data_IF_397672837829
#
_entry.id   IF_397672837829
#
_cell.length_a   1.000
_cell.length_b   1.000
_cell.length_c   1.000
_cell.angle_alpha   90.00
_cell.angle_beta   90.00
_cell.angle_gamma   90.00
#
_symmetry.space_group_name_H-M   'P 1'
#
loop_
_entity.id
_entity.type
_entity.pdbx_description
1 polymer ?
#
# COMPACT_ATOMS: atom_id res chain seq x y z
N UNK A 1 10.78 -45.37 2.85
CA UNK A 1 11.70 -44.67 2.11
C UNK A 1 12.95 -45.61 2.22
N UNK A 2 13.05 -46.24 1.48
CA UNK A 2 15.04 -47.16 0.98
C UNK A 2 16.01 -45.78 1.24
N UNK A 3 17.27 -46.47 2.25
CA UNK A 3 18.39 -45.45 2.48
C UNK A 3 18.91 -44.89 0.91
N UNK A 4 18.60 -46.37 0.20
CA UNK A 4 19.40 -46.19 -1.59
C UNK A 4 18.60 -44.46 -2.01
N UNK A 5 17.07 -45.03 -1.90
CA UNK A 5 16.61 -43.87 -2.53
C UNK A 5 16.61 -42.67 -2.19
N UNK A 6 16.92 -42.29 -0.69
CA UNK A 6 17.09 -41.36 0.20
C UNK A 6 18.35 -39.99 -0.83
N UNK A 7 19.53 -41.42 -0.62
CA UNK A 7 20.81 -41.03 -1.57
C UNK A 7 20.84 -40.76 -2.39
N UNK A 8 20.26 -41.15 -3.50
CA UNK A 8 20.31 -41.10 -4.89
C UNK A 8 18.96 -39.84 -4.57
N UNK A 9 18.23 -39.41 -4.56
CA UNK A 9 17.66 -37.91 -4.39
C UNK A 9 18.36 -36.76 -3.85
N UNK A 10 19.33 -36.88 -2.68
CA UNK A 10 20.12 -36.14 -2.16
C UNK A 10 21.62 -35.84 -3.34
N UNK A 11 21.32 -36.80 -3.98
CA UNK A 11 22.97 -36.29 -5.25
C UNK A 11 22.26 -35.86 -6.25
N UNK A 12 21.07 -35.89 -7.18
CA UNK A 12 20.35 -35.68 -8.18
C UNK A 12 20.80 -34.35 -8.67
N UNK A 13 21.11 -34.36 -9.79
CA UNK A 13 22.02 -32.99 -10.55
C UNK A 13 20.44 -32.23 -10.46
N UNK A 14 20.48 -30.79 -10.57
CA UNK A 14 19.60 -29.85 -10.59
C UNK A 14 18.46 -30.12 -11.97
N UNK A 15 17.36 -29.90 -11.95
CA UNK A 15 16.74 -30.82 -13.54
C UNK A 15 16.24 -29.32 -13.81
N UNK A 16 16.21 -29.54 -15.54
CA UNK A 16 16.37 -28.59 -16.34
C UNK A 16 15.22 -27.16 -15.94
N UNK A 17 14.18 -27.40 -14.67
CA UNK A 17 12.88 -26.99 -14.45
C UNK A 17 13.69 -26.02 -13.31
N UNK A 18 14.66 -26.52 -12.53
CA UNK A 18 15.59 -25.75 -10.88
C UNK A 18 16.55 -24.30 -12.18
N UNK A 19 17.02 -25.11 -13.27
CA UNK A 19 17.97 -24.11 -14.03
C UNK A 19 17.08 -22.95 -14.41
N UNK A 20 15.84 -23.23 -15.22
CA UNK A 20 15.16 -22.11 -15.37
C UNK A 20 14.19 -21.36 -14.16
N UNK A 21 14.22 -21.45 -12.92
CA UNK A 21 13.45 -21.06 -11.87
C UNK A 21 14.77 -20.24 -10.98
N UNK A 22 16.16 -21.16 -11.18
CA UNK A 22 17.42 -20.09 -11.01
C UNK A 22 17.30 -18.70 -12.16
N UNK A 23 17.52 -18.84 -13.18
CA UNK A 23 17.41 -17.75 -13.97
C UNK A 23 16.47 -17.01 -13.88
N UNK A 24 14.77 -17.29 -13.78
CA UNK A 24 13.99 -16.64 -13.38
C UNK A 24 13.69 -15.57 -12.03
N UNK A 25 14.50 -16.41 -11.14
CA UNK A 25 14.74 -15.77 -9.97
C UNK A 25 15.91 -14.99 -9.81
N UNK A 26 16.98 -14.83 -10.62
CA UNK A 26 18.04 -14.01 -10.95
C UNK A 26 17.10 -12.58 -11.25
N UNK A 27 16.23 -12.61 -12.39
CA UNK A 27 15.39 -12.04 -13.21
C UNK A 27 14.44 -11.19 -11.93
N UNK A 28 13.58 -11.86 -11.03
CA UNK A 28 12.87 -11.73 -10.58
C UNK A 28 13.53 -10.52 -9.55
N UNK A 29 15.18 -11.25 -8.55
CA UNK A 29 15.84 -10.07 -8.23
C UNK A 29 16.12 -9.01 -8.37
N UNK A 30 16.58 -9.02 -9.80
CA UNK A 30 17.25 -7.66 -10.34
C UNK A 30 15.66 -6.91 -10.69
N UNK A 31 14.31 -6.89 -11.04
CA UNK A 31 12.88 -6.05 -10.75
C UNK A 31 13.20 -5.71 -9.21
N UNK A 32 12.68 -6.41 -8.54
CA UNK A 32 12.41 -6.39 -6.84
C UNK A 32 13.23 -5.31 -6.50
N UNK A 33 15.14 -5.31 -6.55
CA UNK A 33 15.80 -4.10 -6.51
C UNK A 33 15.41 -2.85 -6.99
N UNK A 34 15.19 -2.78 -8.40
CA UNK A 34 14.96 -1.54 -9.11
C UNK A 34 13.53 -0.57 -8.49
N UNK A 35 12.64 -1.72 -8.19
CA UNK A 35 11.45 -1.42 -7.39
C UNK A 35 12.05 -0.80 -5.95
N UNK A 36 12.92 -0.76 -5.69
CA UNK A 36 13.23 -0.20 -4.33
C UNK A 36 12.29 -0.89 -3.43
N UNK A 37 12.94 -2.12 -3.78
CA UNK A 37 12.00 -3.21 -2.90
C UNK A 37 10.38 -3.76 -2.42
N UNK A 38 9.72 -2.59 -2.97
CA UNK A 38 8.57 -2.67 -3.12
C UNK A 38 7.58 -3.64 -3.95
N UNK A 39 7.87 -4.06 -4.76
CA UNK A 39 7.23 -4.92 -5.80
C UNK A 39 7.09 -6.07 -4.81
N UNK A 40 5.84 -6.92 -4.87
CA UNK A 40 5.13 -8.46 -4.74
C UNK A 40 5.16 -8.70 -6.08
N UNK A 41 4.58 -10.00 -5.78
CA UNK A 41 4.39 -11.53 -6.86
C UNK A 41 3.47 -10.25 -8.00
N UNK A 42 2.60 -9.91 -7.87
CA UNK A 42 1.21 -9.38 -9.21
C UNK A 42 1.87 -8.32 -9.72
N UNK A 43 2.99 -7.61 -8.90
CA UNK A 43 3.55 -6.59 -10.00
C UNK A 43 4.47 -7.00 -10.72
N UNK A 44 5.55 -7.67 -9.91
CA UNK A 44 6.93 -8.50 -10.14
C UNK A 44 5.99 -9.41 -11.78
N UNK A 45 5.02 -9.80 -11.52
CA UNK A 45 4.55 -10.74 -12.36
C UNK A 45 3.89 -9.85 -13.83
N UNK A 46 3.50 -9.00 -13.70
CA UNK A 46 3.24 -7.91 -14.70
C UNK A 46 4.52 -7.30 -15.14
N UNK A 47 5.91 -7.16 -14.41
CA UNK A 47 7.05 -6.67 -15.06
C UNK A 47 7.42 -7.50 -16.23
N UNK A 48 7.45 -8.83 -15.32
CA UNK A 48 7.98 -9.96 -16.52
C UNK A 48 7.02 -9.90 -17.50
N UNK A 49 6.01 -9.74 -17.43
CA UNK A 49 5.17 -10.27 -19.03
C UNK A 49 5.25 -8.52 -19.63
N UNK A 50 4.76 -7.47 -19.50
CA UNK A 50 5.02 -6.51 -20.24
C UNK A 50 6.33 -5.87 -20.59
N UNK A 51 7.43 -5.70 -19.28
CA UNK A 51 8.73 -4.87 -19.84
C UNK A 51 9.39 -6.36 -20.23
N UNK A 52 9.60 -7.55 -19.72
CA UNK A 52 10.17 -8.48 -20.48
C UNK A 52 10.08 -9.65 -21.52
N UNK A 53 9.12 -9.34 -21.38
CA UNK A 53 7.94 -10.36 -22.40
C UNK A 53 8.13 -11.89 -21.94
N UNK A 54 7.98 -12.17 -20.54
CA UNK A 54 8.38 -13.39 -20.04
C UNK A 54 6.71 -13.72 -19.31
N UNK A 55 6.08 -14.56 -19.75
CA UNK A 55 5.08 -15.03 -19.42
C UNK A 55 5.26 -16.15 -18.42
N UNK A 56 4.76 -15.97 -16.83
CA UNK A 56 4.97 -16.78 -16.25
C UNK A 56 3.83 -16.84 -15.24
N UNK A 57 3.19 -17.98 -14.59
CA UNK A 57 1.41 -18.06 -13.50
C UNK A 57 2.59 -17.20 -12.29
N UNK A 58 1.22 -16.25 -11.73
CA UNK A 58 1.41 -16.03 -10.77
C UNK A 58 1.83 -17.17 -9.11
N UNK A 59 1.66 -18.52 -9.06
CA UNK A 59 2.23 -19.55 -8.52
C UNK A 59 3.63 -19.81 -8.67
N UNK A 60 4.28 -19.45 -9.76
CA UNK A 60 5.54 -20.09 -9.88
C UNK A 60 6.52 -18.65 -9.50
N UNK A 61 6.05 -17.42 -9.84
CA UNK A 61 7.02 -16.36 -9.33
C UNK A 61 6.69 -16.12 -8.04
N UNK A 62 5.81 -16.33 -7.41
CA UNK A 62 5.98 -16.55 -5.51
C UNK A 62 6.60 -17.39 -5.09
N UNK A 63 6.48 -18.81 -5.99
CA UNK A 63 7.91 -19.67 -5.54
C UNK A 63 9.10 -19.07 -5.89
N UNK A 64 9.29 -18.66 -6.90
CA UNK A 64 10.94 -18.03 -6.95
C UNK A 64 10.91 -16.50 -5.99
N UNK A 65 9.86 -15.94 -5.60
CA UNK A 65 10.39 -14.71 -4.94
C UNK A 65 10.94 -15.79 -2.95
N UNK A 66 9.99 -17.01 -3.12
CA UNK A 66 10.27 -17.25 -1.72
C UNK A 66 11.71 -17.98 -1.71
N UNK A 67 12.25 -18.45 -2.53
CA UNK A 67 13.21 -19.20 -2.68
C UNK A 67 14.76 -17.89 -2.53
N UNK A 68 14.10 -17.02 -3.07
CA UNK A 68 15.43 -15.75 -2.62
C UNK A 68 15.43 -15.24 -1.78
N UNK A 69 14.20 -15.34 -1.21
CA UNK A 69 13.82 -14.57 0.35
C UNK A 69 13.25 -13.29 0.03
N UNK A 70 12.62 -12.31 -1.05
CA UNK A 70 12.43 -11.57 -1.29
C UNK A 70 10.42 -11.70 -1.24
N UNK A 71 10.08 -9.79 -0.71
CA UNK A 71 8.75 -9.72 -0.46
C UNK A 71 8.41 -8.46 -1.12
N UNK A 72 7.42 -8.45 -1.46
CA UNK A 72 6.95 -7.02 -1.81
C UNK A 72 6.33 -6.30 -0.71
N UNK A 73 6.37 -5.42 -0.30
CA UNK A 73 6.07 -4.12 0.65
C UNK A 73 4.32 -3.91 0.35
N UNK A 74 3.53 -4.55 1.40
CA UNK A 74 2.12 -4.39 1.77
C UNK A 74 1.70 -3.38 3.05
N UNK A 75 0.83 -2.79 2.52
CA UNK A 75 0.38 -1.17 3.36
C UNK A 75 -0.31 -2.37 4.44
N UNK A 76 0.22 -1.75 5.78
CA UNK A 76 -0.45 -2.47 6.64
C UNK A 76 -1.96 -1.98 6.74
N UNK A 77 -2.74 -2.94 7.23
CA UNK A 77 -4.15 -2.36 7.25
C UNK A 77 -4.37 -1.41 8.45
N UNK A 78 -4.59 0.02 7.70
CA UNK A 78 -4.58 0.86 9.30
C UNK A 78 -5.38 0.27 10.64
N UNK A 79 -5.32 -0.14 11.76
CA UNK A 79 -6.28 0.03 12.86
C UNK A 79 -6.14 0.95 13.69
N UNK A 80 -7.44 1.43 13.42
CA UNK A 80 -7.41 3.01 14.59
C UNK A 80 -7.60 2.66 15.64
N UNK A 81 -6.33 2.88 16.78
CA UNK A 81 -5.63 3.11 17.52
C UNK A 81 -6.93 3.77 18.82
N UNK A 82 -7.09 3.71 19.61
CA UNK A 82 -7.42 4.83 20.31
C UNK A 82 -6.79 5.81 20.34
N UNK A 83 -7.69 7.30 20.35
CA UNK A 83 -6.76 8.21 20.29
C UNK A 83 -5.70 8.04 21.66
N UNK A 84 -4.87 8.17 21.64
CA UNK A 84 -3.39 8.31 22.77
C UNK A 84 -4.20 9.32 23.69
N UNK A 85 -3.37 9.74 25.11
CA UNK A 85 -3.41 10.43 25.65
C UNK A 85 -2.91 12.22 24.97
N UNK A 86 -3.89 13.48 24.35
CA UNK A 86 -3.36 14.46 23.77
C UNK A 86 -1.82 14.68 24.37
N UNK A 87 -1.12 14.75 23.42
CA UNK A 87 0.61 14.80 23.14
C UNK A 87 0.67 16.51 23.75
N UNK A 88 -0.51 16.92 23.64
CA UNK A 88 -0.60 18.51 24.07
C UNK A 88 -1.51 19.24 24.90
N UNK A 89 -0.97 20.05 25.61
CA UNK A 89 -2.00 20.85 26.66
C UNK A 89 -3.30 21.16 25.88
N UNK A 90 -4.44 20.81 26.87
CA UNK A 90 -5.27 21.62 26.29
C UNK A 90 -5.63 22.89 26.82
N UNK A 91 -4.91 23.83 25.75
CA UNK A 91 -5.17 25.16 26.58
C UNK A 91 -6.31 25.84 26.87
N UNK A 92 -7.58 25.92 26.01
CA UNK A 92 -8.36 25.99 26.00
C UNK A 92 -9.76 25.43 27.17
N UNK A 93 -9.08 24.33 27.69
CA UNK A 93 -9.98 23.09 28.39
C UNK A 93 -11.44 23.17 27.73
N UNK A 94 -11.47 22.95 26.64
CA UNK A 94 -12.71 22.52 25.48
C UNK A 94 -13.63 23.81 25.97
N UNK A 95 -12.82 25.11 26.28
CA UNK A 95 -14.34 26.28 26.48
C UNK A 95 -13.92 27.32 25.30
N UNK A 96 -14.42 26.81 24.14
CA UNK A 96 -14.79 27.49 22.80
C UNK A 96 -15.74 29.07 23.03
N UNK A 97 -15.91 29.17 23.75
CA UNK A 97 -16.26 30.61 24.19
C UNK A 97 -15.76 31.90 24.28
N UNK A 98 -15.75 32.83 24.05
CA UNK A 98 -15.00 34.44 24.24
C UNK A 98 -15.77 35.51 24.58
N UNK A 99 -15.38 36.19 25.53
CA UNK A 99 -15.81 37.44 26.19
C UNK A 99 -15.60 38.69 25.21
N UNK A 100 -14.72 38.74 24.25
CA UNK A 100 -14.71 39.76 23.38
C UNK A 100 -13.86 38.77 21.85
N UNK A 101 -13.77 39.95 21.22
CA UNK A 101 -13.03 39.62 19.90
C UNK A 101 -11.47 39.39 20.13
N UNK A 102 -11.04 38.54 19.68
CA UNK A 102 -9.52 38.73 19.38
C UNK A 102 -8.94 37.45 20.68
N UNK A 103 -9.71 37.39 21.22
CA UNK A 103 -9.18 36.29 22.65
C UNK A 103 -9.40 34.56 22.20
N UNK A 104 -9.88 34.38 21.13
CA UNK A 104 -10.02 33.03 21.01
C UNK A 104 -10.37 32.91 19.20
N UNK A 105 -9.30 32.22 18.78
CA UNK A 105 -9.51 31.88 17.25
C UNK A 105 -9.75 30.42 17.28
N UNK A 106 -10.89 29.79 16.61
CA UNK A 106 -11.09 28.42 16.39
C UNK A 106 -11.32 28.36 14.55
N UNK A 107 -10.77 26.78 13.97
CA UNK A 107 -10.88 26.86 13.21
C UNK A 107 -11.25 25.58 13.00
N UNK A 108 -12.46 24.94 11.96
CA UNK A 108 -13.31 23.57 12.13
C UNK A 108 -13.04 23.54 10.76
N UNK A 109 -12.23 22.31 9.82
CA UNK A 109 -12.55 21.61 8.53
C UNK A 109 -13.06 21.30 8.39
N UNK A 110 -15.01 21.19 7.97
CA UNK A 110 -15.09 20.85 7.18
C UNK A 110 -15.56 20.04 6.20
N UNK A 111 -15.26 18.64 5.97
CA UNK A 111 -15.07 17.66 5.15
C UNK A 111 -16.23 17.75 3.97
N UNK A 112 -16.22 18.59 2.82
CA UNK A 112 -17.44 19.10 2.07
C UNK A 112 -17.07 17.27 1.14
N UNK A 113 -18.36 17.05 1.04
CA UNK A 113 -18.10 15.99 -0.37
C UNK A 113 -18.15 16.66 -1.54
N UNK A 114 -17.46 17.01 -2.57
CA UNK A 114 -17.90 17.17 -3.39
C UNK A 114 -19.35 16.95 -3.99
N UNK A 115 -20.45 17.88 -4.03
CA UNK A 115 -21.47 18.02 -5.12
C UNK A 115 -20.61 18.54 -6.20
N UNK A 116 -20.32 17.33 -7.05
CA UNK A 116 -20.16 17.65 -8.36
C UNK A 116 -21.94 17.99 -8.89
N UNK A 117 -21.40 19.01 -9.26
CA UNK A 117 -23.09 19.72 -10.16
C UNK A 117 -24.22 20.36 -8.77
N UNK A 118 -24.40 21.70 -8.48
CA UNK A 118 -24.94 22.77 -8.56
C UNK A 118 -24.48 24.22 -7.62
N UNK A 119 -24.31 24.67 -8.39
CA UNK A 119 -23.69 26.35 -8.01
C UNK A 119 -24.85 26.81 -7.43
N UNK A 120 -25.04 26.65 -5.81
CA UNK A 120 -25.81 27.25 -4.81
C UNK A 120 -24.63 28.19 -4.19
N UNK A 121 -24.57 29.33 -4.32
CA UNK A 121 -23.54 30.14 -3.46
C UNK A 121 -24.79 30.44 -2.21
N UNK A 122 -24.55 29.98 -0.55
CA UNK A 122 -24.95 29.89 0.43
C UNK A 122 -23.64 30.89 1.36
N UNK A 123 -24.93 31.76 2.45
CA UNK A 123 -23.86 32.17 3.20
C UNK A 123 -23.31 31.23 4.29
N UNK A 124 -22.70 32.31 5.30
CA UNK A 124 -22.01 31.64 6.94
C UNK A 124 -23.50 31.11 7.26
N UNK A 125 -24.69 31.57 7.42
CA UNK A 125 -25.68 30.98 8.16
C UNK A 125 -26.87 29.91 7.43
N UNK A 126 -25.98 29.58 6.42
CA UNK A 126 -26.77 28.61 4.92
C UNK A 126 -28.09 28.86 4.44
N UNK A 127 -28.19 30.29 4.68
CA UNK A 127 -29.26 30.62 3.46
C UNK A 127 -28.98 30.88 2.28
N UNK A 128 -29.86 30.78 1.50
CA UNK A 128 -29.35 30.44 -0.12
C UNK A 128 -29.80 32.03 -0.37
N UNK A 129 -28.45 32.53 -1.12
CA UNK A 129 -28.49 33.86 -1.86
C UNK A 129 -28.91 34.38 -3.12
N UNK A 130 -28.88 33.28 -4.01
CA UNK A 130 -28.88 33.33 -5.24
C UNK A 130 -28.86 31.31 -6.01
N UNK A 131 -29.68 31.59 -7.24
CA UNK A 131 -30.12 30.26 -7.77
C UNK A 131 -29.56 31.02 -9.26
N UNK A 132 -28.52 30.60 -9.93
CA UNK A 132 -28.23 30.75 -10.83
C UNK A 132 -28.82 29.85 -11.84
N UNK A 133 -29.42 30.42 -13.21
CA UNK A 133 -30.58 29.93 -14.06
C UNK A 133 -29.75 29.51 -15.32
#
# INVERSE_FOLDING_TARGET
MSTSGYYEWRTRPACDRDRHDAELANTITAIHTASRQTYGVRRIQAELRHGHGIEVSHKRVWRCMKLVGVQGVHRRRWRREPPAAASWPDLVQRQFRAEGPDRLWVTDIERREALFNRTEVRDHRRRAIAVAR
#
